data_IF_204242730838
#
_entry.id   IF_204242730838
#
_cell.length_a   1.000
_cell.length_b   1.000
_cell.length_c   1.000
_cell.angle_alpha   90.00
_cell.angle_beta   90.00
_cell.angle_gamma   90.00
#
_symmetry.space_group_name_H-M   'P 1'
#
loop_
_entity.id
_entity.type
_entity.pdbx_description
1 polymer ?
#
# COMPACT_ATOMS: atom_id res chain seq x y z
N UNK A 1 -96.68 11.38 -18.82
CA UNK A 1 -95.90 11.24 -17.68
C UNK A 1 -93.98 11.10 -18.28
N UNK A 2 -93.59 12.28 -18.97
CA UNK A 2 -92.28 12.22 -19.86
C UNK A 2 -91.04 12.89 -19.03
N UNK A 3 -91.78 13.55 -18.83
CA UNK A 3 -90.45 14.81 -18.02
C UNK A 3 -90.11 14.20 -16.91
N UNK A 4 -90.41 13.02 -15.87
CA UNK A 4 -90.53 13.01 -14.96
C UNK A 4 -88.97 11.60 -14.88
N UNK A 5 -89.33 11.34 -16.28
CA UNK A 5 -88.01 9.88 -16.83
C UNK A 5 -86.92 10.76 -16.94
N UNK A 6 -87.00 12.09 -17.80
CA UNK A 6 -85.62 12.69 -17.72
C UNK A 6 -85.32 13.38 -17.07
N UNK A 7 -85.78 14.13 -15.87
CA UNK A 7 -85.75 14.47 -14.95
C UNK A 7 -84.71 13.58 -13.99
N UNK A 8 -85.05 12.32 -14.00
CA UNK A 8 -84.12 11.10 -12.99
C UNK A 8 -83.39 10.79 -14.07
N UNK A 9 -82.89 10.65 -15.46
CA UNK A 9 -81.58 9.97 -15.89
C UNK A 9 -80.46 11.09 -15.88
N UNK A 10 -81.01 12.57 -15.49
CA UNK A 10 -80.31 13.46 -16.17
C UNK A 10 -79.72 13.65 -14.25
N UNK A 11 -80.90 13.26 -12.97
CA UNK A 11 -79.96 12.57 -11.72
C UNK A 11 -79.17 11.19 -11.87
N UNK A 12 -79.16 10.75 -12.48
CA UNK A 12 -78.42 9.53 -12.37
C UNK A 12 -77.21 9.54 -13.18
N UNK A 13 -77.33 10.57 -14.64
CA UNK A 13 -76.07 11.06 -14.87
C UNK A 13 -75.33 12.05 -14.18
N UNK A 14 -75.73 12.67 -13.32
CA UNK A 14 -74.97 13.31 -12.54
C UNK A 14 -74.33 12.78 -10.84
N UNK A 15 -75.00 11.96 -10.63
CA UNK A 15 -74.32 10.87 -9.74
C UNK A 15 -73.27 9.91 -10.19
N UNK A 16 -73.41 9.46 -11.36
CA UNK A 16 -72.61 8.67 -12.33
C UNK A 16 -70.90 9.66 -12.12
N UNK A 17 -71.62 11.24 -12.69
CA UNK A 17 -70.32 12.28 -13.06
C UNK A 17 -69.41 12.37 -11.96
N UNK A 18 -70.66 12.95 -10.75
CA UNK A 18 -69.92 13.14 -9.32
C UNK A 18 -69.20 11.92 -8.82
N UNK A 19 -69.56 11.08 -8.59
CA UNK A 19 -68.95 9.51 -8.39
C UNK A 19 -67.79 9.20 -8.85
N UNK A 20 -67.73 9.49 -10.28
CA UNK A 20 -66.33 9.43 -10.75
C UNK A 20 -65.31 10.11 -11.15
N UNK A 21 -65.79 11.73 -10.84
CA UNK A 21 -64.84 12.73 -10.10
C UNK A 21 -64.36 12.42 -9.03
N UNK A 22 -65.27 12.10 -7.90
CA UNK A 22 -64.30 11.40 -6.48
C UNK A 22 -63.54 10.35 -6.61
N UNK A 23 -64.06 9.65 -7.13
CA UNK A 23 -63.21 8.17 -7.53
C UNK A 23 -61.82 8.41 -8.20
N UNK A 24 -61.88 9.40 -9.30
CA UNK A 24 -60.88 10.06 -10.13
C UNK A 24 -59.81 10.22 -9.44
N UNK A 25 -60.45 11.37 -8.24
CA UNK A 25 -59.76 12.05 -7.07
C UNK A 25 -59.11 10.92 -6.62
N UNK A 26 -59.33 9.87 -5.57
CA UNK A 26 -58.95 9.04 -4.14
C UNK A 26 -58.18 8.50 -5.31
N UNK A 27 -58.00 7.55 -6.65
CA UNK A 27 -57.24 7.11 -6.96
C UNK A 27 -55.87 8.43 -6.99
N UNK A 28 -56.04 9.56 -7.34
CA UNK A 28 -55.05 10.41 -7.37
C UNK A 28 -54.69 10.33 -6.08
N UNK A 29 -54.94 10.51 -4.80
CA UNK A 29 -54.31 10.42 -3.20
C UNK A 29 -54.02 9.11 -3.33
N UNK A 30 -54.01 8.49 -3.55
CA UNK A 30 -54.09 6.66 -3.10
C UNK A 30 -52.39 6.77 -4.08
N UNK A 31 -52.16 7.21 -5.05
CA UNK A 31 -51.52 6.79 -5.90
C UNK A 31 -50.16 8.23 -6.02
N UNK A 32 -50.74 9.42 -5.19
CA UNK A 32 -49.42 10.01 -3.92
C UNK A 32 -49.29 9.92 -3.01
N UNK A 33 -50.35 9.36 -1.82
CA UNK A 33 -49.93 8.72 -0.64
C UNK A 33 -48.82 7.16 -1.04
N UNK A 34 -49.69 6.28 -2.01
CA UNK A 34 -48.28 5.19 -2.16
C UNK A 34 -47.27 5.61 -2.39
N UNK A 35 -47.08 6.31 -2.97
CA UNK A 35 -45.52 6.46 -3.86
C UNK A 35 -45.35 5.95 -5.52
N UNK A 36 -46.76 5.91 -5.66
CA UNK A 36 -46.46 4.62 -6.99
C UNK A 36 -46.31 5.48 -8.49
N UNK A 37 -44.62 6.00 -8.61
CA UNK A 37 -44.42 6.77 -9.66
C UNK A 37 -42.97 8.00 -9.14
N UNK A 38 -42.58 7.65 -7.88
CA UNK A 38 -41.66 8.30 -7.71
C UNK A 38 -40.78 7.88 -7.99
N UNK A 39 -39.37 7.89 -8.94
CA UNK A 39 -38.35 7.62 -9.26
C UNK A 39 -37.33 7.95 -7.87
N UNK A 40 -37.16 6.27 -7.26
CA UNK A 40 -35.99 6.68 -6.57
C UNK A 40 -34.56 7.34 -6.50
N UNK A 41 -34.01 8.26 -5.78
CA UNK A 41 -32.64 9.11 -5.86
C UNK A 41 -31.76 8.03 -5.73
N UNK A 42 -30.71 8.74 -6.32
CA UNK A 42 -29.52 7.86 -6.44
C UNK A 42 -28.87 8.91 -6.28
N UNK A 43 -27.76 8.55 -5.24
CA UNK A 43 -26.48 9.10 -4.66
C UNK A 43 -25.32 8.55 -4.81
N UNK A 44 -24.44 9.49 -5.54
CA UNK A 44 -23.15 8.57 -5.75
C UNK A 44 -21.95 9.63 -5.31
N UNK A 45 -21.21 8.82 -4.69
CA UNK A 45 -20.26 9.47 -3.58
C UNK A 45 -18.72 8.85 -4.20
N UNK A 46 -18.19 9.47 -4.10
CA UNK A 46 -16.02 9.29 -3.92
C UNK A 46 -15.56 9.45 -3.04
N UNK A 47 -15.12 8.47 -2.46
CA UNK A 47 -14.75 8.42 -0.98
C UNK A 47 -13.21 7.70 -0.95
N UNK A 48 -12.82 8.93 -0.22
CA UNK A 48 -10.70 8.06 0.31
C UNK A 48 -10.95 7.39 1.82
N UNK A 49 -10.74 6.96 2.29
CA UNK A 49 -9.69 6.43 3.39
C UNK A 49 -7.97 6.27 3.75
N UNK A 50 -7.79 6.83 4.14
CA UNK A 50 -5.83 6.65 4.42
C UNK A 50 -5.77 5.94 5.80
N UNK A 51 -4.95 5.12 5.75
CA UNK A 51 -4.09 4.54 7.33
C UNK A 51 -2.09 4.74 7.51
N UNK A 52 -1.76 4.92 8.33
CA UNK A 52 -0.39 4.96 8.39
C UNK A 52 0.13 3.50 8.73
N UNK A 53 1.12 2.76 7.63
CA UNK A 53 1.88 1.64 7.60
C UNK A 53 3.26 1.67 8.31
N UNK A 54 3.12 1.36 9.48
CA UNK A 54 4.20 1.40 10.03
C UNK A 54 5.55 0.82 9.59
N UNK A 55 7.01 1.52 9.29
CA UNK A 55 8.11 0.67 9.27
C UNK A 55 8.70 -0.26 10.79
N UNK A 56 8.47 -1.42 10.14
CA UNK A 56 8.56 -2.58 11.57
C UNK A 56 9.79 -2.90 11.10
N UNK A 57 10.81 -2.61 9.88
CA UNK A 57 12.02 -3.41 9.32
C UNK A 57 12.61 -2.79 8.43
N UNK A 58 14.11 -2.60 8.53
CA UNK A 58 15.01 -1.96 7.68
C UNK A 58 15.53 -3.33 6.39
N UNK A 59 15.93 -2.68 5.51
CA UNK A 59 17.21 -3.53 4.84
C UNK A 59 18.25 -2.50 4.45
N UNK A 60 19.41 -3.34 4.51
CA UNK A 60 20.76 -2.70 3.95
C UNK A 60 21.53 -3.46 3.40
N UNK A 61 22.41 -2.80 2.77
CA UNK A 61 23.32 -3.89 1.65
C UNK A 61 24.91 -3.09 2.08
N UNK A 62 25.93 -4.02 2.45
CA UNK A 62 27.31 -3.71 2.56
C UNK A 62 28.25 -4.42 1.26
N UNK A 63 28.68 -3.55 0.59
CA UNK A 63 29.03 -4.25 -0.31
C UNK A 63 30.78 -4.17 -0.32
N UNK A 64 31.63 -5.23 -0.42
CA UNK A 64 32.70 -5.40 -0.38
C UNK A 64 33.65 -5.45 -1.87
N UNK A 65 34.33 -4.59 -2.27
CA UNK A 65 35.10 -4.53 -3.39
C UNK A 65 36.69 -4.50 -3.15
N UNK A 66 37.11 -5.25 -4.76
CA UNK A 66 38.13 -4.90 -4.98
C UNK A 66 38.24 -2.88 -6.13
N UNK A 67 39.01 -2.12 -5.70
CA UNK A 67 39.66 -0.98 -6.80
C UNK A 67 39.19 -1.50 -8.51
N UNK A 68 38.55 -0.80 -8.80
CA UNK A 68 38.57 -0.53 -10.32
C UNK A 68 40.04 -0.84 -10.89
N UNK A 69 40.19 -1.68 -12.19
CA UNK A 69 41.49 -1.14 -12.58
C UNK A 69 41.72 0.04 -13.35
N UNK A 70 42.83 0.89 -13.21
CA UNK A 70 43.56 1.99 -13.66
C UNK A 70 44.82 1.50 -13.98
N UNK A 71 44.36 1.27 -15.72
CA UNK A 71 45.49 0.75 -16.78
C UNK A 71 45.44 -0.82 -17.10
N UNK A 72 46.08 -1.04 -17.77
CA UNK A 72 46.56 -2.49 -18.61
C UNK A 72 47.72 -3.43 -17.88
N UNK A 73 48.77 -2.06 -16.96
CA UNK A 73 49.76 -3.27 -16.66
C UNK A 73 49.76 -3.94 -14.94
N UNK A 74 48.49 -3.93 -14.64
CA UNK A 74 48.48 -4.46 -13.27
C UNK A 74 47.56 -5.60 -12.66
N UNK A 75 47.60 -6.44 -14.05
CA UNK A 75 46.72 -7.88 -13.61
C UNK A 75 47.11 -8.87 -12.24
N UNK A 76 48.73 -8.83 -12.04
CA UNK A 76 49.18 -9.70 -11.23
C UNK A 76 48.15 -9.05 -9.64
N UNK A 77 48.86 -7.52 -10.07
CA UNK A 77 48.01 -6.82 -8.85
C UNK A 77 46.38 -7.33 -8.48
N UNK A 78 46.10 -6.96 -9.40
CA UNK A 78 44.52 -7.51 -9.61
C UNK A 78 44.27 -8.36 -8.61
N UNK A 79 44.70 -10.11 -9.76
CA UNK A 79 44.53 -10.80 -9.09
C UNK A 79 45.00 -11.59 -7.63
N UNK A 80 46.00 -10.57 -7.09
CA UNK A 80 46.04 -10.80 -5.71
C UNK A 80 45.20 -10.10 -4.88
N UNK A 81 44.63 -9.26 -5.40
CA UNK A 81 43.85 -8.34 -4.68
C UNK A 81 42.54 -9.45 -4.59
N UNK A 82 42.15 -9.95 -5.69
CA UNK A 82 40.59 -10.68 -5.80
C UNK A 82 41.05 -12.16 -4.75
N UNK A 83 42.45 -12.63 -4.82
CA UNK A 83 42.69 -13.54 -3.67
C UNK A 83 42.58 -13.10 -2.50
N UNK A 84 43.03 -11.93 -2.27
CA UNK A 84 42.62 -11.18 -0.75
C UNK A 84 41.08 -11.61 -0.42
N UNK A 85 40.32 -10.84 -1.39
CA UNK A 85 39.02 -10.44 -1.51
C UNK A 85 38.07 -11.99 -0.71
N UNK A 86 38.66 -12.74 -1.11
CA UNK A 86 37.92 -14.00 -1.20
C UNK A 86 38.24 -14.74 -0.21
N UNK A 87 39.92 -14.36 0.41
CA UNK A 87 40.31 -14.82 2.06
C UNK A 87 39.43 -14.06 3.14
N UNK A 88 39.29 -12.31 2.81
CA UNK A 88 38.46 -11.50 3.71
C UNK A 88 37.24 -12.06 3.68
N UNK A 89 36.17 -12.43 2.84
CA UNK A 89 35.15 -12.78 2.69
C UNK A 89 34.71 -13.93 3.57
N UNK A 90 35.83 -14.89 3.18
CA UNK A 90 36.11 -15.98 4.12
C UNK A 90 35.41 -15.31 6.02
N UNK A 91 36.98 -14.54 6.20
CA UNK A 91 36.86 -14.50 7.20
C UNK A 91 35.80 -13.35 8.11
N UNK A 92 34.88 -12.44 7.12
CA UNK A 92 33.59 -12.08 7.43
C UNK A 92 32.62 -12.79 7.03
N UNK A 93 32.34 -13.57 6.09
CA UNK A 93 31.58 -14.84 6.69
C UNK A 93 31.31 -15.40 7.84
N UNK A 94 32.38 -16.03 8.38
CA UNK A 94 33.00 -16.39 9.39
C UNK A 94 32.64 -15.71 11.37
N UNK A 95 32.37 -14.34 10.82
CA UNK A 95 32.48 -13.63 11.81
C UNK A 95 30.53 -13.12 11.61
N UNK A 96 30.10 -13.27 10.34
CA UNK A 96 28.43 -12.65 10.41
C UNK A 96 27.75 -13.73 10.69
N UNK A 97 28.30 -15.05 10.80
CA UNK A 97 27.75 -16.42 10.96
C UNK A 97 27.64 -16.57 12.58
N UNK A 98 28.67 -15.92 13.11
CA UNK A 98 28.60 -15.97 15.07
C UNK A 98 27.90 -14.71 15.61
N UNK A 99 27.19 -13.61 14.44
CA UNK A 99 26.95 -12.82 14.95
C UNK A 99 25.60 -13.28 15.22
N UNK A 100 24.78 -12.42 16.21
CA UNK A 100 23.24 -12.86 17.20
C UNK A 100 22.40 -12.09 15.55
N UNK A 101 22.48 -11.72 14.80
CA UNK A 101 22.10 -10.99 13.24
C UNK A 101 21.75 -12.07 12.87
N UNK A 102 22.86 -13.46 12.57
CA UNK A 102 22.65 -14.42 11.70
C UNK A 102 21.88 -15.46 12.26
N UNK A 103 22.34 -15.73 13.46
CA UNK A 103 21.20 -16.58 14.16
C UNK A 103 19.77 -16.24 14.16
N UNK A 104 18.95 -14.84 13.98
CA UNK A 104 17.83 -14.26 13.92
C UNK A 104 17.64 -15.03 12.19
N UNK A 105 18.53 -14.92 11.43
CA UNK A 105 17.96 -15.06 10.29
C UNK A 105 18.44 -12.96 9.55
N UNK A 106 19.05 -12.34 10.29
CA UNK A 106 18.60 -10.86 9.91
C UNK A 106 19.80 -10.71 8.85
N UNK A 107 21.08 -11.14 9.05
CA UNK A 107 22.06 -11.40 7.63
C UNK A 107 22.10 -12.03 6.61
N UNK A 108 22.16 -11.88 5.73
CA UNK A 108 22.71 -13.10 4.79
C UNK A 108 23.93 -12.86 4.22
N UNK A 109 25.04 -13.66 3.71
CA UNK A 109 26.20 -13.10 3.30
C UNK A 109 26.21 -14.11 1.67
N UNK A 110 26.56 -13.49 0.66
CA UNK A 110 26.10 -13.72 -0.73
C UNK A 110 27.51 -13.07 -1.31
N UNK A 111 28.30 -13.87 -2.05
CA UNK A 111 29.31 -13.61 -3.34
C UNK A 111 28.72 -14.19 -4.23
N UNK A 112 29.16 -13.00 -5.40
CA UNK A 112 28.65 -12.33 -6.85
C UNK A 112 30.06 -12.76 -7.45
N UNK A 113 30.26 -13.14 -8.64
CA UNK A 113 31.33 -12.67 -9.66
C UNK A 113 30.44 -11.79 -10.83
N UNK A 114 31.16 -10.87 -10.78
CA UNK A 114 30.41 -9.73 -11.88
C UNK A 114 31.81 -10.01 -13.02
N UNK A 115 30.53 -10.01 -14.20
CA UNK A 115 31.56 -9.82 -15.13
C UNK A 115 32.51 -8.76 -15.79
N UNK A 116 34.11 -8.53 -16.45
CA UNK A 116 34.64 -7.79 -16.25
C UNK A 116 35.76 -7.65 -14.86
N UNK A 117 36.04 -8.53 -14.42
CA UNK A 117 37.30 -9.13 -13.37
C UNK A 117 37.08 -7.89 -11.89
N UNK A 118 35.80 -7.87 -10.96
CA UNK A 118 35.09 -8.01 -10.05
C UNK A 118 34.84 -8.98 -9.10
N UNK A 119 35.31 -9.55 -7.86
CA UNK A 119 34.81 -10.32 -7.22
C UNK A 119 34.15 -9.17 -6.14
N UNK A 120 32.28 -9.07 -5.93
CA UNK A 120 31.97 -8.77 -4.66
C UNK A 120 31.44 -9.15 -3.87
N UNK A 121 31.90 -9.01 -2.57
CA UNK A 121 30.90 -9.48 -1.53
C UNK A 121 29.97 -8.83 -1.21
N UNK A 122 28.53 -9.22 -0.66
CA UNK A 122 27.27 -8.85 -1.13
C UNK A 122 26.90 -8.99 0.57
N UNK A 123 27.23 -8.22 1.76
CA UNK A 123 25.98 -8.77 2.57
C UNK A 123 24.63 -8.04 3.03
N UNK A 124 23.60 -8.55 2.66
CA UNK A 124 21.93 -8.11 2.81
C UNK A 124 21.81 -8.43 4.48
N UNK A 125 20.84 -7.49 4.60
CA UNK A 125 20.66 -7.54 6.32
C UNK A 125 19.48 -6.77 6.42
N UNK A 126 18.57 -7.55 6.83
CA UNK A 126 17.06 -6.94 7.55
C UNK A 126 16.89 -6.89 8.51
N UNK A 127 17.01 -5.25 9.48
CA UNK A 127 17.30 -5.35 10.88
C UNK A 127 15.68 -4.55 11.08
N UNK A 128 15.48 -4.40 12.50
CA UNK A 128 14.50 -3.74 13.60
C UNK A 128 15.39 -2.74 14.72
N UNK A 129 14.47 -1.75 14.68
CA UNK A 129 15.10 -0.57 15.73
C UNK A 129 15.96 -0.93 16.56
N UNK A 130 15.81 -2.12 17.41
CA UNK A 130 16.35 -2.71 17.91
C UNK A 130 17.71 -3.65 17.73
N UNK A 131 18.16 -3.59 16.73
CA UNK A 131 19.07 -4.49 15.97
C UNK A 131 20.24 -3.46 15.50
N UNK A 132 19.97 -1.88 16.11
CA UNK A 132 21.10 -1.36 15.41
C UNK A 132 21.95 -0.94 16.20
N UNK A 133 22.37 -1.20 16.98
CA UNK A 133 23.69 -1.50 18.00
C UNK A 133 24.69 -2.12 17.58
N UNK A 134 23.56 -3.60 17.41
CA UNK A 134 24.26 -4.85 17.10
C UNK A 134 24.65 -4.63 15.28
N UNK A 135 23.60 -3.76 14.47
CA UNK A 135 24.20 -3.59 13.61
C UNK A 135 25.63 -2.79 12.66
N UNK A 136 25.50 -1.54 14.27
CA UNK A 136 26.94 -0.69 13.97
C UNK A 136 28.08 -1.19 14.18
N UNK A 137 27.89 -2.51 15.41
CA UNK A 137 29.31 -2.78 16.06
C UNK A 137 29.13 -4.04 14.53
N UNK A 138 28.78 -4.93 14.04
CA UNK A 138 28.82 -5.46 12.73
C UNK A 138 29.56 -5.11 11.59
N UNK A 139 29.42 -3.72 11.29
CA UNK A 139 29.84 -2.96 10.55
C UNK A 139 31.11 -2.26 10.77
N UNK A 140 31.40 -2.23 11.95
CA UNK A 140 33.04 -1.33 12.44
C UNK A 140 33.77 -2.72 12.64
N UNK A 141 33.55 -4.26 12.60
CA UNK A 141 33.93 -5.47 12.49
C UNK A 141 34.61 -5.62 10.84
N UNK A 142 33.49 -5.28 9.78
CA UNK A 142 34.09 -5.42 8.96
C UNK A 142 34.63 -4.54 7.95
N UNK A 143 34.66 -3.12 8.48
CA UNK A 143 35.44 -1.96 8.31
C UNK A 143 37.04 -2.35 8.44
N UNK A 144 36.89 -2.90 9.88
CA UNK A 144 38.49 -3.40 10.33
C UNK A 144 38.72 -4.27 9.46
N UNK A 145 37.99 -5.75 9.09
CA UNK A 145 38.61 -6.54 8.37
C UNK A 145 39.14 -6.72 6.94
N UNK A 146 38.30 -5.40 6.25
CA UNK A 146 38.41 -4.63 5.03
C UNK A 146 39.80 -3.81 5.12
N UNK A 147 39.66 -3.21 6.04
CA UNK A 147 41.22 -1.90 5.85
C UNK A 147 42.46 -2.74 6.58
N UNK A 148 42.53 -4.15 7.26
CA UNK A 148 43.53 -4.82 8.13
C UNK A 148 44.36 -5.34 6.80
N UNK A 149 43.64 -5.76 5.46
CA UNK A 149 43.87 -6.74 4.58
C UNK A 149 44.40 -5.61 3.32
N UNK A 150 44.54 -4.23 3.35
CA UNK A 150 44.63 -3.45 2.48
C UNK A 150 44.49 -2.93 1.40
N UNK A 151 43.88 -2.32 1.10
CA UNK A 151 43.94 -2.17 -1.04
C UNK A 151 42.04 -3.14 -1.35
N UNK A 152 41.41 -3.07 -0.04
CA UNK A 152 39.91 -3.44 -0.25
C UNK A 152 38.78 -2.27 0.29
N UNK A 153 37.87 -2.18 -0.45
CA UNK A 153 36.93 -1.10 -0.07
C UNK A 153 35.27 -1.49 -0.09
N UNK A 154 35.45 -1.41 1.57
CA UNK A 154 33.70 -2.32 2.08
C UNK A 154 32.66 -0.18 1.74
N UNK A 155 31.59 -1.02 1.67
CA UNK A 155 30.76 0.47 1.31
C UNK A 155 29.25 -0.36 2.13
N UNK A 156 28.40 0.35 2.61
CA UNK A 156 27.42 0.18 3.63
C UNK A 156 26.08 1.09 2.18
N UNK A 157 24.85 0.76 1.81
CA UNK A 157 23.76 1.52 1.70
C UNK A 157 23.17 2.23 2.74
N UNK A 158 22.18 3.24 2.78
CA UNK A 158 21.37 3.53 4.12
C UNK A 158 20.44 2.72 4.06
N UNK A 159 19.90 2.47 5.50
CA UNK A 159 18.77 1.55 5.89
C UNK A 159 17.84 1.98 4.87
N UNK A 160 16.98 0.92 4.19
CA UNK A 160 15.68 1.40 3.62
C UNK A 160 14.69 0.68 4.18
N UNK A 161 13.52 1.40 4.36
CA UNK A 161 12.11 0.87 5.23
C UNK A 161 11.47 0.08 4.14
N UNK A 162 11.12 -1.44 5.07
CA UNK A 162 10.69 -2.89 4.49
C UNK A 162 8.85 -2.18 5.08
N UNK A 163 8.35 -2.94 3.83
CA UNK A 163 6.79 -2.68 3.99
C UNK A 163 6.51 -4.31 3.13
N UNK A 164 5.95 -5.27 4.26
CA UNK A 164 5.83 -6.47 3.71
C UNK A 164 4.48 -6.75 2.80
N UNK A 165 4.10 -7.83 2.41
CA UNK A 165 2.77 -7.80 1.59
C UNK A 165 1.67 -8.20 2.19
N UNK A 166 1.79 -9.13 3.60
CA UNK A 166 0.96 -9.08 4.84
C UNK A 166 0.21 -7.74 5.28
N UNK A 167 1.12 -7.11 5.90
CA UNK A 167 1.18 -5.58 6.50
C UNK A 167 0.22 -4.60 5.21
N UNK A 168 0.38 -4.91 3.86
CA UNK A 168 -0.09 -4.21 2.90
C UNK A 168 -1.93 -4.80 3.44
N UNK A 169 -2.17 -5.98 2.59
CA UNK A 169 -3.38 -6.38 3.06
C UNK A 169 -4.34 -6.29 4.17
N UNK A 170 -3.36 -6.68 5.31
CA UNK A 170 -4.06 -6.03 6.35
C UNK A 170 -4.60 -4.89 6.90
N UNK A 171 -3.47 -3.99 6.27
CA UNK A 171 -3.48 -2.47 6.26
C UNK A 171 -5.31 -2.05 5.23
N UNK A 172 -4.97 -2.54 4.01
CA UNK A 172 -6.50 -3.14 3.42
C UNK A 172 -7.68 -3.47 3.53
N UNK A 173 -7.28 -4.10 4.63
CA UNK A 173 -8.83 -4.95 5.52
C UNK A 173 -9.22 -3.96 6.28
N UNK A 174 -8.68 -3.14 7.04
CA UNK A 174 -8.87 -2.10 8.35
C UNK A 174 -9.50 -0.75 7.13
N UNK A 175 -9.15 -0.58 6.15
CA UNK A 175 -9.27 0.74 5.18
C UNK A 175 -10.65 0.48 4.63
N UNK A 176 -11.44 -0.76 4.28
CA UNK A 176 -12.51 -1.44 3.77
C UNK A 176 -13.44 -0.96 4.39
N UNK A 177 -12.90 -1.88 5.96
CA UNK A 177 -13.95 -1.18 7.42
C UNK A 177 -14.40 -0.08 7.60
N UNK A 178 -13.66 0.92 7.09
CA UNK A 178 -13.38 2.18 7.82
C UNK A 178 -14.07 2.98 6.61
N UNK A 179 -14.13 2.28 5.44
CA UNK A 179 -15.10 2.77 3.99
C UNK A 179 -16.52 2.43 4.01
N UNK A 180 -16.69 1.24 4.38
CA UNK A 180 -17.60 0.73 4.99
C UNK A 180 -18.89 1.46 6.09
N UNK A 181 -18.01 1.34 7.20
CA UNK A 181 -18.31 2.64 8.21
C UNK A 181 -19.17 3.97 7.62
N UNK A 182 -17.95 4.36 6.85
CA UNK A 182 -18.40 5.99 5.72
C UNK A 182 -19.72 5.80 5.03
N UNK A 183 -19.58 4.83 4.53
CA UNK A 183 -21.10 4.19 3.49
C UNK A 183 -22.30 4.12 4.00
N UNK A 184 -22.29 3.77 5.59
CA UNK A 184 -23.37 3.52 6.65
C UNK A 184 -23.50 5.18 7.33
N UNK A 185 -22.35 5.70 7.13
CA UNK A 185 -22.84 7.36 7.93
C UNK A 185 -23.36 7.94 6.88
N UNK A 186 -23.04 7.90 5.59
CA UNK A 186 -23.70 8.63 4.72
C UNK A 186 -24.99 8.48 4.32
N UNK A 187 -25.35 7.16 4.41
CA UNK A 187 -27.23 6.41 4.34
C UNK A 187 -27.68 7.10 5.42
N UNK A 188 -26.84 7.59 6.64
CA UNK A 188 -27.73 8.01 7.57
C UNK A 188 -27.91 9.46 7.16
N UNK A 189 -26.92 10.42 6.74
CA UNK A 189 -26.85 11.70 6.32
C UNK A 189 -27.68 11.86 5.39
N UNK A 190 -27.82 10.80 4.45
CA UNK A 190 -28.61 11.44 3.40
C UNK A 190 -29.97 11.06 3.83
N UNK A 191 -30.50 9.88 4.57
CA UNK A 191 -31.80 9.92 5.47
C UNK A 191 -32.33 10.81 5.84
N UNK A 192 -30.98 11.45 6.92
CA UNK A 192 -31.81 12.78 8.03
C UNK A 192 -31.92 13.82 6.83
N UNK A 193 -31.43 13.69 5.99
CA UNK A 193 -31.20 15.13 4.91
C UNK A 193 -32.72 15.02 3.79
N UNK A 194 -33.04 13.76 2.95
CA UNK A 194 -34.14 13.53 2.21
C UNK A 194 -35.44 13.19 2.96
N UNK A 195 -35.59 13.18 3.89
CA UNK A 195 -36.50 12.46 4.71
C UNK A 195 -37.08 11.24 4.37
N UNK A 196 -36.25 10.37 3.50
CA UNK A 196 -36.51 9.24 2.95
C UNK A 196 -35.75 8.18 3.31
N UNK A 197 -36.33 6.91 3.03
CA UNK A 197 -35.47 5.49 2.98
C UNK A 197 -34.25 5.48 2.57
N UNK A 198 -33.14 5.92 3.10
CA UNK A 198 -31.92 5.77 2.54
C UNK A 198 -31.37 4.00 2.75
N UNK A 199 -30.74 3.45 1.55
CA UNK A 199 -29.97 2.52 2.03
C UNK A 199 -28.87 2.63 1.10
N UNK A 200 -27.98 1.88 1.23
CA UNK A 200 -26.67 1.31 0.51
C UNK A 200 -26.77 0.27 -0.49
N UNK A 201 -26.55 0.63 -1.87
CA UNK A 201 -26.85 0.23 -3.15
C UNK A 201 -25.49 -0.60 -3.91
N UNK A 202 -24.58 0.08 -3.76
CA UNK A 202 -23.53 -0.43 -4.04
C UNK A 202 -22.32 0.20 -3.60
N UNK A 203 -21.60 -0.28 -3.28
CA UNK A 203 -19.85 -0.28 -2.47
C UNK A 203 -18.79 -0.33 -3.49
N UNK A 204 -18.13 0.13 -4.32
CA UNK A 204 -17.23 -0.27 -5.54
C UNK A 204 -15.17 0.37 -5.33
N UNK A 205 -15.03 -0.54 -4.86
CA UNK A 205 -13.47 -0.30 -4.45
C UNK A 205 -12.61 0.23 -6.15
N UNK A 206 -11.97 1.23 -6.00
CA UNK A 206 -11.52 1.51 -7.29
C UNK A 206 -9.74 1.03 -7.15
N UNK A 207 -9.66 1.39 -6.17
CA UNK A 207 -7.98 1.01 -5.66
C UNK A 207 -7.19 1.32 -4.33
N UNK A 208 -6.18 0.95 -4.40
CA UNK A 208 -5.13 1.28 -3.49
C UNK A 208 -3.81 2.47 -4.01
N UNK A 209 -3.71 3.00 -3.07
CA UNK A 209 -2.58 3.53 -3.51
C UNK A 209 -1.58 4.23 -2.67
N UNK A 210 -0.46 4.83 -2.81
CA UNK A 210 0.61 5.52 -2.14
C UNK A 210 1.42 6.33 -2.42
N UNK A 211 1.80 7.47 -2.20
CA UNK A 211 2.58 8.56 -2.95
C UNK A 211 4.16 8.46 -2.29
N UNK A 212 4.08 7.26 -1.11
CA UNK A 212 4.92 6.75 -0.74
C UNK A 212 6.00 5.66 -2.00
N UNK A 213 7.17 5.70 -1.94
CA UNK A 213 7.97 4.54 -3.26
C UNK A 213 8.00 2.94 -2.56
N UNK A 214 8.39 3.18 -0.97
CA UNK A 214 8.41 1.92 -0.25
C UNK A 214 6.94 1.40 -0.66
N UNK A 215 5.71 2.04 0.01
CA UNK A 215 4.43 1.21 -0.25
C UNK A 215 4.27 1.41 -1.60
N UNK A 216 4.31 1.98 -2.39
CA UNK A 216 3.68 2.13 -4.49
C UNK A 216 4.07 0.86 -4.13
N UNK A 217 5.99 0.40 -4.45
CA UNK A 217 6.49 -0.44 -5.12
C UNK A 217 5.84 -1.80 -4.07
N UNK A 218 5.44 -2.08 -3.13
CA UNK A 218 4.81 -2.80 -2.36
C UNK A 218 3.38 -3.62 -3.26
N UNK A 219 2.70 -2.22 -3.32
CA UNK A 219 1.62 -2.54 -4.22
C UNK A 219 1.54 -3.07 -5.89
N UNK A 220 2.86 -2.95 -6.43
CA UNK A 220 3.40 -2.82 -7.59
C UNK A 220 3.67 -4.08 -7.89
N UNK A 221 4.62 -4.95 -6.97
CA UNK A 221 5.13 -5.80 -6.92
C UNK A 221 4.27 -7.27 -7.24
N UNK A 222 2.97 -6.93 -5.70
CA UNK A 222 2.19 -7.70 -5.84
C UNK A 222 1.26 -7.79 -7.38
N UNK A 223 1.50 -7.02 -8.58
CA UNK A 223 1.02 -7.19 -9.58
C UNK A 223 2.22 -7.77 -11.00
N UNK A 224 3.10 -8.31 -10.42
CA UNK A 224 4.23 -8.93 -11.37
C UNK A 224 5.27 -8.31 -12.06
N UNK A 225 4.99 -6.79 -11.84
CA UNK A 225 5.81 -5.73 -12.67
C UNK A 225 7.43 -5.59 -11.11
N UNK A 226 7.94 -6.35 -11.27
CA UNK A 226 9.21 -5.91 -10.97
C UNK A 226 10.59 -5.40 -11.99
N UNK A 227 10.11 -4.25 -12.80
CA UNK A 227 11.55 -3.65 -13.34
C UNK A 227 12.22 -3.79 -12.24
N UNK A 228 13.37 -4.36 -11.70
CA UNK A 228 14.64 -4.42 -10.65
C UNK A 228 15.12 -3.19 -11.00
N UNK A 229 14.45 -1.60 -10.38
CA UNK A 229 15.53 -0.43 -9.95
C UNK A 229 15.81 -0.70 -8.57
N UNK A 230 17.50 -0.55 -8.43
CA UNK A 230 18.01 -1.08 -7.25
C UNK A 230 17.16 -0.21 -6.22
N UNK A 231 16.69 -0.49 -5.16
CA UNK A 231 16.27 -0.14 -3.71
C UNK A 231 17.33 0.91 -3.07
N UNK A 232 18.83 0.42 -3.42
CA UNK A 232 19.98 1.34 -2.70
C UNK A 232 20.08 2.07 -3.89
N UNK A 233 20.17 3.10 -3.44
CA UNK A 233 21.23 4.24 -3.67
C UNK A 233 22.51 4.18 -3.57
N UNK A 234 23.36 5.17 -4.11
CA UNK A 234 25.24 5.20 -3.93
C UNK A 234 25.59 4.47 -2.30
N UNK A 235 25.98 3.56 -2.65
CA UNK A 235 26.94 2.89 -0.90
C UNK A 235 27.64 4.18 -0.65
N UNK A 236 27.95 4.18 0.31
CA UNK A 236 28.92 5.13 1.67
C UNK A 236 29.96 4.23 1.92
N UNK A 237 30.93 5.25 2.36
CA UNK A 237 32.07 4.23 3.16
C UNK A 237 31.31 3.79 4.66
N UNK A 238 31.74 3.07 5.02
CA UNK A 238 31.52 2.49 6.53
C UNK A 238 31.15 3.51 7.09
N UNK A 239 31.94 4.05 7.34
CA UNK A 239 32.68 5.11 8.41
C UNK A 239 31.95 6.50 8.18
N UNK A 240 30.44 6.38 7.55
CA UNK A 240 29.67 7.53 8.15
C UNK A 240 28.59 6.55 8.57
N UNK A 241 28.10 7.54 9.48
CA UNK A 241 27.26 7.04 10.94
C UNK A 241 25.90 6.73 9.88
N UNK A 242 25.26 5.65 10.12
CA UNK A 242 24.24 5.14 9.81
C UNK A 242 22.96 5.81 11.05
N UNK A 243 22.17 5.90 10.24
CA UNK A 243 20.82 6.85 10.98
C UNK A 243 19.93 5.69 10.57
N UNK A 244 18.49 5.72 11.77
CA UNK A 244 17.64 5.17 10.58
C UNK A 244 16.46 6.14 9.93
N UNK A 245 15.75 5.85 8.99
CA UNK A 245 15.35 6.85 8.53
C UNK A 245 14.07 7.73 9.38
N UNK A 246 14.04 9.39 9.11
CA UNK A 246 13.69 10.01 9.62
C UNK A 246 11.73 9.51 9.83
N UNK A 247 11.37 8.90 8.19
CA UNK A 247 10.05 8.42 8.38
C UNK A 247 9.81 7.23 9.05
N UNK A 248 8.96 7.14 9.93
CA UNK A 248 8.53 5.94 10.94
C UNK A 248 7.26 5.03 9.80
N UNK A 249 6.41 5.81 9.35
CA UNK A 249 5.70 5.22 8.34
C UNK A 249 5.60 6.09 7.23
N UNK A 250 4.15 5.39 6.32
CA UNK A 250 3.80 5.69 5.04
C UNK A 250 2.49 5.55 5.04
N UNK A 251 2.06 6.24 4.37
CA UNK A 251 0.13 6.56 3.91
C UNK A 251 0.18 4.96 3.20
N UNK A 252 -0.85 4.70 3.63
CA UNK A 252 -1.96 3.80 2.07
C UNK A 252 -3.36 4.60 2.12
N UNK A 253 -3.91 4.44 0.79
CA UNK A 253 -5.22 5.12 0.48
C UNK A 253 -5.68 4.00 0.03
N UNK A 254 -7.26 4.15 0.18
CA UNK A 254 -8.28 2.98 -0.16
C UNK A 254 -9.04 4.16 -0.95
N UNK A 255 -9.29 4.02 -2.34
CA UNK A 255 -10.82 4.42 -2.93
C UNK A 255 -12.00 3.84 -3.21
N UNK A 256 -12.96 4.06 -2.83
CA UNK A 256 -14.43 3.65 -3.39
C UNK A 256 -15.30 4.77 -3.56
N UNK A 257 -16.37 3.92 -4.60
CA UNK A 257 -17.58 5.06 -5.12
C UNK A 257 -19.02 4.17 -4.41
N UNK A 258 -18.88 4.96 -3.69
CA UNK A 258 -20.78 4.54 -3.22
C UNK A 258 -21.88 4.58 -3.67
N UNK A 259 -22.83 4.46 -3.71
CA UNK A 259 -23.81 4.21 -4.49
C UNK A 259 -25.13 4.37 -2.99
N UNK A 260 -25.79 5.42 -2.85
CA UNK A 260 -26.65 5.17 -1.91
C UNK A 260 -28.20 5.25 -2.70
N UNK A 261 -29.11 4.41 -2.41
CA UNK A 261 -30.77 4.68 -3.14
C UNK A 261 -31.70 4.62 -1.99
N UNK A 262 -32.26 6.15 -2.17
CA UNK A 262 -33.64 6.56 -1.39
C UNK A 262 -34.84 6.92 -1.97
N UNK A 263 -35.70 5.98 -1.16
CA UNK A 263 -36.90 5.61 -1.46
C UNK A 263 -37.89 6.63 -0.71
#
# INVERSE_FOLDING_TARGET
MRWLQYLMICLLTLVIFAGGALFSHFIGDIKEILHIGERSHHYTLDTAEAMQIPYEQYESRVIISVPKKTGSSDTERQQDLVNKLSRVLGEITDRVVKSPLYERGACLVQSKIVEDEAMIGEISCTITEKDIDEYKALLKEIDYLALKNGGLRAEVSSLYPVVDFAQIENTKQNLRARLLEKAHQSVGFYSAQTKRRCSLLASSERGAYSPNDVVARALGASKGLLNGTSLFAATLPITADIKLPLEKSAPLYLEARITIRCD
#
